data_IF_224154420586
#
_entry.id   IF_224154420586
#
_cell.length_a   1.000
_cell.length_b   1.000
_cell.length_c   1.000
_cell.angle_alpha   90.00
_cell.angle_beta   90.00
_cell.angle_gamma   90.00
#
_symmetry.space_group_name_H-M   'P 1'
#
loop_
_entity.id
_entity.type
_entity.pdbx_description
1 polymer ?
#
# COMPACT_ATOMS: atom_id res chain seq x y z
N UNK A 1 14.43 3.77 2.88
CA UNK A 1 14.49 2.90 1.44
C UNK A 1 12.64 2.98 0.63
N UNK A 2 11.98 3.51 -0.66
CA UNK A 2 11.21 3.47 -0.36
C UNK A 2 10.70 2.37 -0.89
N UNK A 3 9.58 1.33 0.02
CA UNK A 3 9.13 -0.15 0.06
C UNK A 3 8.15 -0.14 -1.38
N UNK A 4 8.21 -0.77 -2.48
CA UNK A 4 7.05 -0.92 -3.25
C UNK A 4 7.45 -2.52 -3.54
N UNK A 5 6.22 -3.18 -3.66
CA UNK A 5 5.73 -4.39 -4.49
C UNK A 5 4.49 -4.31 -5.62
N UNK A 6 4.79 -5.54 -6.34
CA UNK A 6 3.72 -6.07 -6.64
C UNK A 6 2.94 -7.31 -6.23
N UNK A 7 1.45 -6.58 -6.63
CA UNK A 7 0.46 -7.32 -6.37
C UNK A 7 -1.07 -7.53 -7.44
N UNK A 8 -0.92 -8.70 -8.01
CA UNK A 8 -1.48 -8.81 -9.23
C UNK A 8 -0.81 -7.75 -10.55
N UNK A 9 -2.04 -7.31 -11.15
CA UNK A 9 -1.53 -6.67 -12.11
C UNK A 9 -1.08 -4.53 -11.65
N UNK A 10 -1.29 -4.41 -10.37
CA UNK A 10 -0.88 -3.44 -9.78
C UNK A 10 0.72 -3.38 -8.83
N UNK A 11 1.41 -2.24 -9.06
CA UNK A 11 2.41 -1.81 -8.25
C UNK A 11 1.73 -1.10 -7.20
N UNK A 12 2.54 -1.02 -5.78
CA UNK A 12 1.88 -0.55 -4.50
C UNK A 12 3.30 0.23 -4.05
N UNK A 13 3.28 1.18 -3.65
CA UNK A 13 4.38 1.83 -3.11
C UNK A 13 4.04 2.99 -1.65
N UNK A 14 4.66 2.99 -1.09
CA UNK A 14 4.55 3.78 0.28
C UNK A 14 5.12 4.95 -0.54
N UNK A 15 4.41 6.71 -0.34
CA UNK A 15 4.56 7.74 -1.17
C UNK A 15 6.14 7.93 -0.51
N UNK A 16 6.88 8.38 -1.27
CA UNK A 16 8.32 9.34 -0.83
C UNK A 16 7.54 10.48 -0.17
N UNK A 17 6.98 11.32 0.12
CA UNK A 17 6.50 12.34 0.55
C UNK A 17 6.19 12.52 1.77
N UNK A 18 4.69 11.20 1.79
CA UNK A 18 4.10 11.00 2.62
C UNK A 18 4.39 9.66 2.92
N UNK A 19 5.03 9.38 3.85
CA UNK A 19 4.70 7.63 4.54
C UNK A 19 3.34 7.14 5.48
N UNK A 20 2.58 8.07 5.54
CA UNK A 20 1.13 7.52 6.05
C UNK A 20 0.58 7.18 4.66
N UNK A 21 0.68 7.15 3.52
CA UNK A 21 0.03 7.22 2.42
C UNK A 21 0.62 6.13 1.56
N UNK A 22 -0.61 5.54 0.94
CA UNK A 22 -0.06 4.29 0.06
C UNK A 22 -0.04 4.67 -1.77
N UNK A 23 0.23 4.62 -1.96
CA UNK A 23 0.16 5.01 -3.68
C UNK A 23 -0.10 3.54 -4.59
N UNK A 24 -1.05 3.70 -5.58
CA UNK A 24 -0.71 2.45 -6.61
C UNK A 24 -0.65 3.16 -8.27
N UNK A 25 0.45 2.28 -8.88
CA UNK A 25 0.60 2.62 -10.35
C UNK A 25 0.20 1.00 -10.94
N UNK A 26 -0.40 1.23 -12.28
CA UNK A 26 -0.34 -0.08 -13.05
C UNK A 26 0.66 -0.43 -13.66
N UNK A 27 1.35 -1.93 -13.72
CA UNK A 27 2.52 -2.47 -14.18
C UNK A 27 2.87 -1.53 -15.50
N UNK A 28 4.07 -0.67 -15.60
CA UNK A 28 4.55 -0.39 -16.98
C UNK A 28 4.42 1.42 -16.41
N UNK A 29 3.21 1.72 -15.93
CA UNK A 29 3.19 3.05 -15.34
C UNK A 29 4.48 4.17 -14.50
N UNK A 30 4.84 5.00 -14.63
CA UNK A 30 5.51 5.84 -13.89
C UNK A 30 4.71 7.00 -13.09
N UNK A 31 3.40 6.49 -13.17
CA UNK A 31 2.17 7.59 -12.71
C UNK A 31 1.80 6.91 -11.68
N UNK A 32 1.84 7.38 -10.11
CA UNK A 32 1.11 6.59 -9.42
C UNK A 32 0.06 7.39 -8.77
N UNK A 33 -1.07 7.66 -8.07
CA UNK A 33 -2.25 7.85 -7.17
C UNK A 33 -1.85 7.31 -5.81
N UNK A 34 -2.84 8.11 -5.09
CA UNK A 34 -3.10 8.21 -4.39
C UNK A 34 -4.20 6.88 -3.87
N UNK A 35 -4.10 5.95 -3.45
CA UNK A 35 -4.78 4.61 -2.68
C UNK A 35 -5.97 4.65 -1.92
N UNK A 36 -4.85 4.65 -0.17
CA UNK A 36 -5.69 4.88 0.67
C UNK A 36 -4.54 5.67 1.64
N UNK A 37 -4.95 5.99 3.04
CA UNK A 37 -4.11 7.33 3.96
C UNK A 37 -4.13 6.51 4.77
N UNK A 38 -3.17 6.10 5.37
CA UNK A 38 -3.12 5.40 7.06
C UNK A 38 -3.82 6.02 8.14
N UNK A 39 -5.06 5.40 8.89
CA UNK A 39 -6.04 6.14 9.69
C UNK A 39 -5.47 6.51 11.19
N UNK A 40 -5.42 7.57 11.72
CA UNK A 40 -4.80 7.92 13.03
C UNK A 40 -3.66 8.55 13.23
N UNK A 41 -3.31 9.09 11.76
CA UNK A 41 -2.08 9.07 11.38
C UNK A 41 -0.32 8.35 11.60
N UNK A 42 -1.04 7.20 11.62
CA UNK A 42 0.03 6.33 11.30
C UNK A 42 0.63 5.93 10.30
N UNK A 43 2.03 5.30 10.46
CA UNK A 43 3.23 5.57 9.91
C UNK A 43 3.26 4.17 8.82
N UNK A 44 3.44 3.87 7.81
CA UNK A 44 3.24 2.95 6.86
C UNK A 44 5.00 2.68 7.15
N UNK A 45 5.00 1.37 7.64
CA UNK A 45 6.60 1.05 7.69
C UNK A 45 6.81 -0.37 6.63
N UNK A 46 5.94 -0.90 6.01
CA UNK A 46 6.26 -2.15 5.11
C UNK A 46 4.61 -2.15 4.41
N UNK A 47 5.00 -2.68 3.41
CA UNK A 47 3.95 -3.69 2.23
C UNK A 47 4.52 -4.89 1.62
N UNK A 48 3.63 -6.17 1.97
CA UNK A 48 4.29 -7.19 1.48
C UNK A 48 2.95 -7.60 0.47
N UNK A 49 3.22 -7.94 -0.32
CA UNK A 49 2.45 -8.64 -1.42
C UNK A 49 1.91 -10.35 -0.85
N UNK A 50 0.61 -10.16 -0.98
CA UNK A 50 -0.08 -11.51 -0.48
C UNK A 50 -1.33 -11.82 -1.70
N UNK A 51 -0.89 -12.34 -2.15
CA UNK A 51 -1.18 -12.91 -3.54
C UNK A 51 -1.44 -12.17 -4.84
N UNK A 52 -2.84 -11.59 -4.64
CA UNK A 52 -3.13 -10.77 -5.27
C UNK A 52 -4.31 -9.12 -4.14
N UNK A 53 -3.86 -9.38 -2.99
CA UNK A 53 -3.54 -8.73 -2.04
C UNK A 53 -2.12 -7.85 -1.56
N UNK A 54 -2.51 -7.01 -0.71
CA UNK A 54 -1.12 -6.25 -0.29
C UNK A 54 -1.15 -6.36 1.29
N UNK A 55 -0.49 -6.73 1.97
CA UNK A 55 -0.73 -6.46 3.86
C UNK A 55 0.11 -5.15 4.04
N UNK A 56 -0.20 -4.58 4.86
CA UNK A 56 0.20 -3.39 4.67
C UNK A 56 0.38 -3.07 6.50
N UNK A 57 1.89 -3.23 6.68
CA UNK A 57 2.09 -3.21 8.02
C UNK A 57 2.33 -1.12 8.29
N UNK A 58 2.16 -1.11 9.84
CA UNK A 58 2.33 0.23 9.85
C UNK A 58 2.60 0.12 11.20
N UNK A 59 2.78 1.04 12.07
CA UNK A 59 3.60 1.53 13.69
C UNK A 59 1.99 1.17 14.69
N UNK A 60 1.34 0.69 14.44
CA UNK A 60 0.50 0.67 15.39
C UNK A 60 -0.55 -1.21 15.12
N UNK A 61 -1.00 -1.15 13.21
CA UNK A 61 -1.59 -2.17 13.41
C UNK A 61 -1.41 -2.62 12.44
N UNK A 62 -1.55 -3.30 11.41
CA UNK A 62 -1.99 -4.42 10.24
C UNK A 62 -2.90 -4.24 9.53
N UNK A 63 -2.89 -3.79 8.00
CA UNK A 63 -4.09 -3.84 7.01
C UNK A 63 -3.66 -4.48 5.83
N UNK A 64 -5.01 -4.86 6.02
CA UNK A 64 -4.58 -5.76 4.44
C UNK A 64 -5.52 -5.23 3.19
N UNK A 65 -5.17 -4.65 2.29
CA UNK A 65 -5.72 -4.44 0.81
C UNK A 65 -6.11 -5.68 0.34
N UNK A 66 -7.67 -5.88 -0.15
CA UNK A 66 -7.87 -6.98 -0.75
C UNK A 66 -8.04 -6.55 -2.15
N UNK A 67 -8.05 -7.21 -3.16
CA UNK A 67 -8.50 -6.92 -4.58
C UNK A 67 -9.80 -6.61 -4.83
N UNK A 68 -10.57 -7.05 -4.40
CA UNK A 68 -11.80 -6.56 -4.40
C UNK A 68 -12.13 -4.79 -4.10
N UNK A 69 -10.96 -4.46 -3.58
CA UNK A 69 -10.94 -2.91 -3.43
C UNK A 69 -11.65 -2.52 -2.34
N UNK A 70 -11.04 -3.35 -1.02
CA UNK A 70 -11.42 -2.69 0.30
C UNK A 70 -10.04 -2.63 1.07
N UNK A 71 -9.97 -1.87 2.02
CA UNK A 71 -8.60 -1.71 3.31
C UNK A 71 -9.45 -1.89 4.32
N UNK A 72 -8.98 -3.21 4.98
CA UNK A 72 -9.97 -3.50 6.42
C UNK A 72 -8.35 -4.20 7.19
N UNK A 73 -8.41 -3.70 8.59
CA UNK A 73 -7.91 -4.43 9.73
C UNK A 73 -7.47 -5.63 9.51
N UNK A 74 -6.42 -6.47 9.48
CA UNK A 74 -5.98 -7.48 9.34
C UNK A 74 -5.86 -8.09 11.03
#
# INVERSE_FOLDING_TARGET
>A
MARECKAGNWLFRINPSNDKELQRATIGSSCYSLLWTAPNGERILDINPNGEDVDIQTDRHNYVRLKSGGVKLK
#
